data_IF_782045723068
#
_entry.id   IF_782045723068
#
_cell.length_a   1.000
_cell.length_b   1.000
_cell.length_c   1.000
_cell.angle_alpha   90.00
_cell.angle_beta   90.00
_cell.angle_gamma   90.00
#
_symmetry.space_group_name_H-M   'P 1'
#
loop_
_entity.id
_entity.type
_entity.pdbx_description
1 polymer ?
#
# COMPACT_ATOMS: atom_id res chain seq x y z
N UNK A 1 23.34 -5.96 -16.76
CA UNK A 1 22.36 -6.73 -15.79
C UNK A 1 21.15 -6.04 -15.79
N UNK A 2 19.98 -6.55 -16.76
CA UNK A 2 18.67 -5.77 -16.18
C UNK A 2 18.38 -6.03 -14.95
N UNK A 3 17.62 -4.86 -14.60
CA UNK A 3 17.49 -4.81 -13.01
C UNK A 3 16.25 -5.60 -12.53
N UNK A 4 16.26 -6.40 -11.34
CA UNK A 4 15.05 -7.22 -11.19
C UNK A 4 14.34 -6.88 -9.80
N UNK A 5 13.11 -6.90 -10.09
CA UNK A 5 12.06 -6.91 -8.62
C UNK A 5 11.28 -7.79 -8.46
N UNK A 6 11.50 -8.19 -7.24
CA UNK A 6 10.80 -9.50 -6.65
C UNK A 6 10.13 -9.05 -5.42
N UNK A 7 8.51 -9.24 -5.42
CA UNK A 7 7.32 -8.87 -4.73
C UNK A 7 7.30 -10.13 -4.34
N UNK A 8 7.09 -10.27 -2.68
CA UNK A 8 6.41 -11.09 -2.03
C UNK A 8 4.96 -11.24 -2.39
N UNK A 9 4.31 -12.57 -2.25
CA UNK A 9 3.06 -12.70 -2.57
C UNK A 9 1.96 -11.84 -1.81
N UNK A 10 2.56 -11.39 0.03
CA UNK A 10 2.05 -11.08 0.87
C UNK A 10 1.67 -9.03 0.59
N UNK A 11 3.30 -8.56 -0.26
CA UNK A 11 3.66 -7.13 -0.83
C UNK A 11 2.36 -7.33 -1.67
N UNK A 12 2.48 -8.24 -2.59
CA UNK A 12 1.29 -7.84 -3.73
C UNK A 12 -0.10 -7.72 -3.52
N UNK A 13 -0.44 -8.83 -2.35
CA UNK A 13 -2.04 -9.05 -2.27
C UNK A 13 -2.18 -7.60 -0.98
N UNK A 14 -1.41 -7.51 -0.18
CA UNK A 14 -1.89 -5.61 0.38
C UNK A 14 -1.52 -4.62 -0.58
N UNK A 15 -1.01 -4.41 -1.67
CA UNK A 15 -1.35 -3.43 -3.04
C UNK A 15 -2.77 -3.59 -3.81
N UNK A 16 -2.73 -4.73 -3.46
CA UNK A 16 -3.83 -5.14 -4.85
C UNK A 16 -5.07 -4.59 -4.13
N UNK A 17 -4.98 -5.38 -2.91
CA UNK A 17 -6.86 -5.19 -2.21
C UNK A 17 -6.57 -3.68 -1.61
N UNK A 18 -5.35 -2.89 -1.42
CA UNK A 18 -5.52 -1.40 -1.46
C UNK A 18 -5.78 -0.66 -2.84
N UNK A 19 -5.68 -0.90 -3.84
CA UNK A 19 -5.75 -0.60 -5.25
C UNK A 19 -7.24 -0.63 -5.68
N UNK A 20 -7.82 -2.18 -5.13
CA UNK A 20 -9.21 -2.24 -5.03
C UNK A 20 -10.51 -1.68 -4.13
N UNK A 21 -9.25 -0.42 -2.92
CA UNK A 21 -10.51 0.42 -2.37
C UNK A 21 -11.01 1.42 -2.95
N UNK A 22 -10.83 1.70 -3.95
CA UNK A 22 -10.96 3.24 -5.18
C UNK A 22 -11.14 2.90 -6.31
N UNK A 23 -12.51 2.70 -7.20
CA UNK A 23 -12.42 3.05 -8.43
C UNK A 23 -12.32 4.37 -8.94
N UNK A 24 -12.39 5.12 -8.50
CA UNK A 24 -12.83 6.41 -9.16
C UNK A 24 -11.44 7.25 -9.03
N UNK A 25 -10.71 6.96 -8.00
CA UNK A 25 -9.48 7.80 -7.69
C UNK A 25 -7.63 6.88 -7.50
N UNK A 26 -7.20 7.39 -8.15
CA UNK A 26 -5.51 6.59 -7.54
C UNK A 26 -5.70 6.48 -5.78
N UNK A 27 -4.88 5.62 -5.33
CA UNK A 27 -4.41 5.02 -3.79
C UNK A 27 -2.73 5.13 -4.53
N UNK A 28 -1.92 5.34 -3.78
CA UNK A 28 -0.49 4.32 -3.68
C UNK A 28 0.13 4.44 -1.98
N UNK A 29 0.94 4.12 -2.09
CA UNK A 29 2.08 3.65 -0.74
C UNK A 29 3.34 3.42 -0.97
N UNK A 30 4.13 3.54 0.41
CA UNK A 30 5.70 3.38 0.00
C UNK A 30 5.79 1.78 0.07
N UNK A 31 7.02 1.47 -1.31
CA UNK A 31 7.30 -0.08 -0.89
C UNK A 31 8.67 -0.16 0.14
N UNK A 32 9.10 -1.38 1.31
CA UNK A 32 9.63 -1.96 1.88
C UNK A 32 10.33 -3.04 2.06
N UNK A 33 11.85 -3.13 1.76
CA UNK A 33 12.43 -4.15 1.74
C UNK A 33 14.13 -4.15 1.48
N UNK A 34 14.45 -4.97 0.72
CA UNK A 34 16.02 -4.46 0.66
C UNK A 34 16.46 -4.88 -0.97
N UNK A 35 17.81 -4.41 -0.93
CA UNK A 35 18.51 -4.28 -2.32
C UNK A 35 19.55 -4.11 -2.38
N UNK A 36 20.28 -5.00 -3.08
CA UNK A 36 21.08 -5.36 -3.56
C UNK A 36 22.15 -4.43 -5.31
N UNK A 37 21.33 -3.51 -5.63
CA UNK A 37 21.71 -2.71 -6.99
C UNK A 37 21.06 -3.14 -7.80
N UNK A 38 21.24 -4.73 -7.91
CA UNK A 38 20.75 -5.74 -9.10
C UNK A 38 19.33 -5.99 -9.14
N UNK A 39 19.23 -6.24 -8.04
CA UNK A 39 17.48 -6.81 -7.20
C UNK A 39 17.37 -6.25 -6.60
N UNK A 40 16.06 -5.77 -6.59
CA UNK A 40 15.19 -5.24 -5.25
C UNK A 40 14.12 -6.06 -4.73
N UNK A 41 13.86 -6.43 -3.40
CA UNK A 41 13.40 -7.38 -3.15
C UNK A 41 12.28 -6.39 -2.53
N UNK A 42 10.98 -6.62 -2.61
CA UNK A 42 9.76 -5.96 -1.93
C UNK A 42 8.78 -6.87 -1.13
N UNK A 43 9.26 -6.80 0.59
CA UNK A 43 8.87 -7.67 1.52
C UNK A 43 7.84 -7.45 2.01
N UNK A 44 7.69 -6.47 1.99
CA UNK A 44 6.02 -5.57 2.49
C UNK A 44 5.43 -3.94 2.34
N UNK A 45 4.80 -3.39 2.42
CA UNK A 45 4.43 -2.48 1.93
C UNK A 45 3.79 -1.65 2.93
N UNK A 46 3.53 -0.01 2.99
CA UNK A 46 3.05 0.75 4.08
C UNK A 46 2.01 1.67 2.83
N UNK A 47 0.66 1.36 2.74
CA UNK A 47 -0.32 2.00 2.56
C UNK A 47 -0.42 3.10 3.01
N UNK A 48 -0.71 4.37 1.87
CA UNK A 48 -0.68 5.61 2.60
C UNK A 48 -1.73 6.15 2.48
N UNK A 49 -2.29 7.11 3.68
CA UNK A 49 -3.86 7.68 3.06
C UNK A 49 -3.68 8.56 1.92
N UNK A 50 -4.75 8.95 1.43
CA UNK A 50 -5.11 9.83 0.14
C UNK A 50 -5.49 11.42 0.76
N UNK A 51 -4.24 12.39 0.91
CA UNK A 51 -4.07 13.33 1.38
C UNK A 51 -5.12 14.39 0.30
N UNK A 52 -4.33 14.07 -1.23
CA UNK A 52 -5.21 15.03 -2.15
C UNK A 52 -6.53 14.62 -2.71
N UNK A 53 -7.29 15.43 -2.25
CA UNK A 53 -8.68 15.36 -3.44
C UNK A 53 -8.76 15.13 -4.96
N UNK A 54 -7.63 15.49 -5.65
CA UNK A 54 -7.64 15.70 -6.68
C UNK A 54 -7.24 14.75 -7.29
N UNK A 55 -8.17 14.17 -8.14
CA UNK A 55 -8.49 12.75 -9.06
C UNK A 55 -7.23 11.87 -9.50
N UNK A 56 -6.06 12.11 -10.00
CA UNK A 56 -4.81 11.88 -11.08
C UNK A 56 -3.45 11.97 -10.31
N UNK A 57 -3.57 12.46 -8.83
CA UNK A 57 -2.65 12.38 -8.14
C UNK A 57 -2.07 11.90 -6.59
N UNK A 58 -1.92 10.95 -6.86
CA UNK A 58 -0.95 10.49 -5.58
C UNK A 58 0.87 11.44 -5.61
N UNK A 59 0.64 11.82 -4.58
CA UNK A 59 1.82 12.87 -4.02
C UNK A 59 2.29 12.37 -2.63
N UNK A 60 3.61 11.85 -2.21
CA UNK A 60 3.97 11.26 -1.10
C UNK A 60 4.74 12.40 -0.42
N UNK A 61 4.38 12.84 0.47
CA UNK A 61 5.12 14.30 1.06
C UNK A 61 6.60 13.45 1.50
N UNK A 62 7.77 14.39 1.87
CA UNK A 62 8.46 14.26 2.18
C UNK A 62 8.29 14.01 3.75
N UNK A 63 7.42 14.36 4.68
CA UNK A 63 7.32 14.22 6.06
C UNK A 63 6.28 12.63 5.95
N UNK A 64 5.64 12.14 5.33
CA UNK A 64 5.01 11.19 5.11
C UNK A 64 6.00 10.15 4.90
N UNK A 65 7.10 10.53 3.74
CA UNK A 65 8.54 9.25 3.34
C UNK A 65 9.09 9.18 4.41
N UNK A 66 9.46 10.42 5.00
CA UNK A 66 10.06 10.37 6.89
C UNK A 66 9.74 9.51 7.84
N UNK A 67 8.26 9.58 8.18
CA UNK A 67 7.74 8.58 9.10
C UNK A 67 7.84 7.12 8.46
N UNK A 68 7.60 6.63 7.13
CA UNK A 68 7.85 5.59 6.66
C UNK A 68 9.19 4.83 6.74
N UNK A 69 10.18 5.61 6.71
CA UNK A 69 12.08 5.41 7.24
C UNK A 69 12.05 4.83 8.72
N UNK A 70 11.64 6.03 9.35
CA UNK A 70 11.65 5.83 11.09
C UNK A 70 10.72 4.19 10.82
N UNK A 71 9.40 3.91 10.39
CA UNK A 71 8.75 2.63 10.88
C UNK A 71 9.55 1.38 9.98
N UNK A 72 10.43 1.85 9.21
CA UNK A 72 11.51 0.21 8.24
C UNK A 72 12.56 0.05 9.74
N UNK A 73 12.98 0.91 10.39
CA UNK A 73 13.50 1.01 11.32
C UNK A 73 13.18 -0.53 12.37
N UNK A 74 11.95 0.10 12.74
CA UNK A 74 11.21 -0.80 13.92
C UNK A 74 10.83 -2.09 13.27
N UNK A 75 10.82 -2.23 11.99
CA UNK A 75 10.37 -3.39 11.32
C UNK A 75 11.92 -4.35 10.48
N UNK A 76 13.01 -3.53 10.66
CA UNK A 76 13.71 -4.52 10.83
C UNK A 76 14.53 -5.12 12.11
N UNK A 77 14.20 -4.33 12.75
CA UNK A 77 14.73 -4.84 14.29
C UNK A 77 13.30 -6.07 14.94
N UNK A 78 12.39 -6.01 14.39
CA UNK A 78 11.66 -6.66 14.65
C UNK A 78 12.00 -7.90 13.95
N UNK A 79 12.05 -7.75 12.66
CA UNK A 79 12.23 -9.20 11.64
C UNK A 79 13.68 -9.73 11.91
N UNK A 80 14.77 -9.05 12.57
CA UNK A 80 16.13 -9.27 12.45
C UNK A 80 17.05 -9.35 10.90
N UNK A 81 16.05 -8.65 10.15
CA UNK A 81 16.87 -8.41 8.64
C UNK A 81 16.61 -6.49 8.20
N UNK A 82 17.87 -5.89 7.73
CA UNK A 82 17.69 -4.96 7.22
C UNK A 82 16.53 -4.44 6.42
N UNK A 83 15.82 -3.83 6.48
CA UNK A 83 14.80 -3.55 5.38
C UNK A 83 15.16 -1.52 5.09
N UNK A 84 14.61 -1.18 4.19
CA UNK A 84 14.26 0.04 4.33
C UNK A 84 13.25 0.36 3.15
N UNK A 85 13.16 1.76 3.04
CA UNK A 85 12.58 2.17 1.57
C UNK A 85 12.88 1.69 0.70
N UNK A 86 12.37 1.14 -0.49
CA UNK A 86 13.06 1.07 -1.47
C UNK A 86 12.33 1.38 -3.07
N UNK A 87 10.79 2.22 -2.40
CA UNK A 87 10.08 2.84 -3.52
C UNK A 87 8.83 2.70 -3.08
N UNK A 88 8.15 3.06 -4.13
CA UNK A 88 6.87 3.59 -4.04
C UNK A 88 5.65 3.09 -4.53
N UNK A 89 4.16 3.07 -4.53
CA UNK A 89 3.16 2.43 -5.95
C UNK A 89 2.06 3.50 -5.68
N UNK A 90 1.11 3.23 -7.38
CA UNK A 90 -0.03 3.57 -7.00
C UNK A 90 -1.03 3.13 -7.85
N UNK A 91 -2.01 3.09 -8.32
CA UNK A 91 -3.04 2.58 -8.70
C UNK A 91 -3.32 3.65 -9.71
N UNK A 92 -4.27 2.75 -11.32
CA UNK A 92 -4.83 3.42 -12.52
C UNK A 92 -6.03 2.68 -12.36
N UNK A 93 -7.12 3.62 -11.62
CA UNK A 93 -8.28 2.68 -11.83
C UNK A 93 -8.58 3.19 -13.60
N UNK A 94 -9.23 1.43 -14.00
CA UNK A 94 -9.42 2.27 -16.06
C UNK A 94 -8.76 2.30 -16.93
N UNK A 95 -7.22 2.78 -16.58
CA UNK A 95 -6.64 3.22 -17.92
C UNK A 95 -5.13 1.93 -17.13
N UNK A 96 -4.41 2.02 -18.40
CA UNK A 96 -3.51 1.07 -18.53
C UNK A 96 -2.12 1.35 -17.36
N UNK A 97 -1.58 0.44 -17.24
CA UNK A 97 -0.48 0.55 -16.11
C UNK A 97 0.75 1.10 -16.87
N UNK A 98 0.94 1.89 -18.00
CA UNK A 98 1.94 3.01 -18.21
C UNK A 98 1.81 4.17 -17.61
N UNK A 99 3.28 4.55 -17.20
CA UNK A 99 3.67 5.63 -15.78
C UNK A 99 3.00 6.98 -17.05
N UNK A 100 2.37 7.63 -16.75
CA UNK A 100 2.13 9.28 -17.04
C UNK A 100 3.22 10.09 -17.07
N UNK A 101 3.54 11.82 -17.31
CA UNK A 101 4.36 11.89 -17.32
C UNK A 101 4.94 12.79 -16.28
N UNK A 102 3.70 12.93 -15.13
CA UNK A 102 3.69 12.99 -13.74
C UNK A 102 4.44 12.30 -13.33
N UNK A 103 4.00 10.55 -12.96
CA UNK A 103 4.70 9.37 -12.88
C UNK A 103 6.14 9.23 -13.03
N UNK A 104 6.56 10.02 -14.38
CA UNK A 104 7.48 9.70 -14.65
C UNK A 104 9.05 10.91 -13.87
N UNK A 105 8.28 12.03 -13.99
CA UNK A 105 8.91 13.23 -13.05
C UNK A 105 8.97 13.22 -11.42
N UNK A 106 7.74 12.55 -10.88
CA UNK A 106 7.49 11.90 -9.56
C UNK A 106 8.58 10.76 -9.62
N UNK A 107 9.04 10.15 -9.99
CA UNK A 107 10.18 8.91 -10.00
C UNK A 107 11.21 9.44 -10.03
N UNK A 108 11.56 10.26 -10.95
CA UNK A 108 12.89 10.63 -11.46
C UNK A 108 13.35 11.70 -10.16
N UNK A 109 12.29 12.45 -9.52
CA UNK A 109 12.75 13.06 -8.48
C UNK A 109 12.82 11.97 -6.66
N UNK A 110 12.13 10.97 -6.79
CA UNK A 110 13.00 10.14 -5.65
C UNK A 110 13.99 9.09 -6.16
N UNK A 111 14.37 9.04 -7.13
CA UNK A 111 15.76 8.25 -8.04
C UNK A 111 16.94 9.55 -7.86
N UNK A 112 16.53 11.06 -7.58
CA UNK A 112 17.79 11.90 -7.34
C UNK A 112 18.17 11.41 -5.54
N UNK A 113 17.36 11.11 -5.06
CA UNK A 113 17.39 10.27 -3.41
C UNK A 113 18.22 9.14 -3.33
N UNK A 114 17.61 8.40 -4.05
CA UNK A 114 17.99 6.76 -4.54
C UNK A 114 18.25 6.46 -5.83
N UNK A 115 19.36 6.36 -6.39
CA UNK A 115 19.09 6.06 -7.73
C UNK A 115 18.52 4.19 -8.03
N UNK A 116 18.18 3.90 -7.49
CA UNK A 116 17.57 1.86 -6.78
C UNK A 116 16.34 2.25 -6.77
N UNK A 117 15.65 3.58 -6.62
CA UNK A 117 13.99 3.38 -6.20
C UNK A 117 13.30 3.35 -7.09
N UNK A 118 12.01 2.28 -7.15
CA UNK A 118 11.64 1.72 -7.90
C UNK A 118 10.15 2.31 -7.74
N UNK A 119 9.71 2.08 -8.95
CA UNK A 119 7.81 2.78 -8.73
C UNK A 119 6.86 1.19 -9.28
N UNK A 120 5.81 0.79 -8.78
CA UNK A 120 5.34 -0.19 -9.14
C UNK A 120 3.98 0.77 -9.57
N UNK A 121 3.08 0.15 -10.61
CA UNK A 121 1.20 1.05 -11.34
C UNK A 121 0.44 -0.06 -11.11
N UNK A 122 -0.32 -0.10 -10.64
CA UNK A 122 -1.57 -1.27 -10.44
C UNK A 122 -2.37 -0.84 -11.24
N UNK A 123 -2.65 -1.49 -12.68
CA UNK A 123 -4.19 -1.05 -13.60
C UNK A 123 -4.53 -2.15 -12.93
N UNK A 124 -6.17 -1.42 -12.34
CA UNK A 124 -7.09 -2.17 -11.96
C UNK A 124 -8.73 -1.99 -12.14
N UNK A 125 -9.57 -2.54 -12.38
CA UNK A 125 -10.94 -2.25 -12.85
C UNK A 125 -10.95 -2.16 -14.43
N UNK A 126 -9.67 -3.05 -14.91
CA UNK A 126 -10.01 -2.97 -16.45
C UNK A 126 -10.89 -3.96 -16.82
N UNK A 127 -11.86 -3.99 -17.63
CA UNK A 127 -12.79 -4.98 -18.24
C UNK A 127 -12.10 -5.58 -19.85
N UNK A 128 -12.33 -6.73 -19.78
CA UNK A 128 -11.74 -7.18 -21.38
C UNK A 128 -13.27 -6.92 -22.14
N UNK A 129 -13.26 -6.49 -23.43
CA UNK A 129 -14.10 -6.09 -24.24
C UNK A 129 -14.81 -7.82 -24.55
N UNK A 130 -16.01 -7.57 -24.02
CA UNK A 130 -17.21 -8.62 -24.35
C UNK A 130 -16.76 -9.94 -23.81
N UNK A 131 -16.07 -9.50 -22.20
CA UNK A 131 -15.86 -10.55 -20.92
C UNK A 131 -16.41 -9.93 -19.88
N UNK A 132 -17.14 -10.90 -18.90
CA UNK A 132 -17.22 -9.81 -17.54
C UNK A 132 -15.73 -10.11 -16.85
N UNK A 133 -14.49 -10.61 -17.39
CA UNK A 133 -13.69 -10.39 -16.63
C UNK A 133 -12.73 -9.30 -16.25
N UNK A 134 -12.46 -8.92 -15.57
CA UNK A 134 -11.38 -8.21 -14.66
C UNK A 134 -10.23 -8.51 -15.46
N UNK A 135 -9.45 -7.58 -16.00
CA UNK A 135 -7.80 -7.92 -15.44
C UNK A 135 -6.88 -6.65 -14.85
N UNK A 136 -6.30 -7.24 -13.90
CA UNK A 136 -5.36 -6.63 -13.23
C UNK A 136 -3.95 -7.14 -13.80
N UNK A 137 -2.76 -5.72 -13.68
CA UNK A 137 -1.58 -5.75 -14.79
C UNK A 137 -0.79 -4.93 -13.47
N UNK A 138 0.45 -5.83 -12.99
CA UNK A 138 1.52 -4.67 -12.50
C UNK A 138 2.47 -4.57 -13.31
N UNK A 139 3.04 -3.66 -13.04
CA UNK A 139 4.13 -2.78 -14.06
C UNK A 139 5.04 -1.85 -13.19
N UNK A 140 6.19 -2.74 -13.24
CA UNK A 140 7.39 -1.62 -12.60
C UNK A 140 8.39 -1.22 -13.55
N UNK A 141 9.09 0.25 -13.36
CA UNK A 141 9.48 1.10 -13.84
C UNK A 141 10.51 2.18 -13.01
N UNK A 142 11.59 2.99 -13.73
CA UNK A 142 12.18 3.88 -12.94
C UNK A 142 12.14 4.89 -14.37
N UNK A 143 12.29 5.98 -14.01
CA UNK A 143 12.80 7.21 -15.02
C UNK A 143 14.04 7.10 -15.27
N UNK A 144 14.33 7.56 -17.04
CA UNK A 144 15.99 7.98 -16.59
C UNK A 144 15.72 9.72 -17.06
N UNK A 145 16.84 10.09 -17.17
CA UNK A 145 17.04 11.66 -17.62
C UNK A 145 16.38 12.31 -18.54
N UNK A 146 16.21 11.83 -19.26
CA UNK A 146 15.14 12.24 -20.04
C UNK A 146 13.76 11.98 -19.77
N UNK A 147 13.53 11.55 -18.87
CA UNK A 147 12.00 11.47 -18.40
C UNK A 147 11.42 10.20 -19.14
N UNK A 148 12.06 9.42 -19.46
CA UNK A 148 11.57 7.78 -20.36
C UNK A 148 11.19 7.03 -19.15
N UNK A 149 10.20 6.09 -19.69
CA UNK A 149 10.21 4.76 -18.81
C UNK A 149 11.51 4.20 -19.19
N UNK A 150 11.67 3.47 -18.04
CA UNK A 150 12.82 1.91 -18.07
C UNK A 150 12.14 1.14 -17.33
N UNK A 151 11.71 -0.14 -17.88
CA UNK A 151 11.27 -0.88 -17.44
C UNK A 151 11.76 -2.09 -16.26
N UNK A 152 10.92 -2.46 -15.83
CA UNK A 152 11.79 -3.21 -14.33
C UNK A 152 11.25 -4.91 -14.75
N UNK A 153 11.85 -5.73 -14.61
CA UNK A 153 11.29 -7.11 -14.81
C UNK A 153 10.83 -7.57 -13.61
N UNK A 154 9.80 -7.30 -13.72
CA UNK A 154 8.59 -7.41 -12.00
C UNK A 154 8.74 -9.50 -11.63
N UNK A 155 8.71 -9.93 -10.94
CA UNK A 155 8.23 -11.03 -9.98
C UNK A 155 7.50 -11.19 -9.02
N UNK A 156 6.51 -11.99 -8.96
CA UNK A 156 5.76 -12.17 -7.93
C UNK A 156 6.16 -13.56 -7.30
N UNK A 157 6.94 -13.70 -5.88
CA UNK A 157 7.48 -14.96 -5.75
C UNK A 157 7.75 -14.61 -4.09
N UNK A 158 7.98 -16.20 -3.66
CA UNK A 158 8.28 -15.53 -2.40
C UNK A 158 10.06 -15.63 -1.92
N UNK A 159 10.13 -14.73 -1.22
CA UNK A 159 11.87 -15.52 -0.88
C UNK A 159 12.35 -16.27 -0.83
N UNK A 160 13.57 -17.04 -0.97
CA UNK A 160 14.20 -18.05 -0.46
C UNK A 160 14.64 -17.82 1.06
N UNK A 161 14.81 -16.98 1.66
CA UNK A 161 15.10 -16.65 2.86
C UNK A 161 13.56 -16.12 4.12
N UNK A 162 12.44 -16.45 3.31
CA UNK A 162 11.56 -15.55 3.84
C UNK A 162 11.30 -16.57 5.15
N UNK A 163 11.71 -15.52 6.15
CA UNK A 163 11.22 -15.62 8.14
C UNK A 163 9.68 -16.35 8.20
N UNK A 164 9.03 -16.28 9.00
CA UNK A 164 7.46 -16.19 9.97
C UNK A 164 7.36 -14.62 10.26
N UNK A 165 8.48 -13.90 10.38
CA UNK A 165 8.45 -12.66 10.80
C UNK A 165 7.91 -12.13 9.61
N UNK A 166 8.20 -12.27 8.45
CA UNK A 166 7.98 -11.61 7.22
C UNK A 166 6.27 -11.16 7.30
N UNK A 167 5.89 -12.70 7.12
CA UNK A 167 4.39 -12.54 7.28
C UNK A 167 3.76 -12.57 8.51
N UNK A 168 3.81 -11.90 9.57
CA UNK A 168 3.83 -11.14 10.88
C UNK A 168 3.52 -10.31 10.82
N UNK A 169 4.42 -9.15 9.76
CA UNK A 169 4.91 -7.96 9.71
C UNK A 169 3.85 -7.59 8.21
N UNK A 170 3.69 -8.29 7.35
CA UNK A 170 2.82 -8.28 6.50
C UNK A 170 1.20 -8.64 7.09
N UNK A 171 1.25 -9.75 7.79
CA UNK A 171 -0.59 -9.51 8.60
C UNK A 171 -0.88 -8.20 9.43
N UNK A 172 0.05 -7.09 9.83
CA UNK A 172 -0.24 -6.03 10.53
C UNK A 172 -0.63 -5.45 9.46
N UNK A 173 0.52 -5.17 8.41
CA UNK A 173 -0.24 -4.37 7.40
C UNK A 173 -1.52 -4.02 6.30
N UNK A 174 -1.98 -5.57 6.55
CA UNK A 174 -3.02 -5.63 5.71
C UNK A 174 -4.15 -4.97 6.98
N UNK A 175 -3.88 -4.89 8.05
CA UNK A 175 -4.80 -4.54 9.06
C UNK A 175 -4.56 -2.76 8.37
N UNK A 176 -3.75 -2.21 8.16
CA UNK A 176 -3.36 -0.97 8.06
C UNK A 176 -4.20 -0.07 6.46
N UNK A 177 -4.66 -0.78 5.27
CA UNK A 177 -5.53 -0.58 4.38
C UNK A 177 -6.93 -0.41 4.52
N UNK A 178 -7.10 -0.95 6.12
CA UNK A 178 -8.22 -0.61 6.67
C UNK A 178 -8.35 0.47 7.72
N UNK A 179 -7.42 0.70 8.04
CA UNK A 179 -7.29 2.18 8.77
C UNK A 179 -7.25 3.10 7.62
N UNK A 180 -6.52 3.11 7.04
CA UNK A 180 -6.05 4.10 5.81
C UNK A 180 -7.82 4.29 5.52
N UNK A 181 -8.70 3.19 5.18
CA UNK A 181 -10.05 3.86 4.66
C UNK A 181 -10.73 4.68 6.07
N UNK A 182 -10.74 4.03 6.77
CA UNK A 182 -11.64 4.51 7.96
C UNK A 182 -10.69 5.99 8.19
N UNK A 183 -9.67 6.68 8.55
CA UNK A 183 -8.88 7.84 8.77
C UNK A 183 -9.53 8.71 7.60
N UNK A 184 -9.38 8.31 6.40
CA UNK A 184 -10.02 8.96 5.26
C UNK A 184 -11.91 9.47 5.41
N UNK A 185 -12.34 8.32 5.89
CA UNK A 185 -13.77 8.52 6.08
C UNK A 185 -14.27 9.24 7.65
N UNK A 186 -12.84 9.39 8.51
CA UNK A 186 -12.94 10.37 9.47
C UNK A 186 -12.80 11.46 8.94
N UNK A 187 -11.84 11.56 8.27
CA UNK A 187 -11.67 13.02 7.83
C UNK A 187 -12.52 13.75 7.33
N UNK A 188 -12.87 12.92 5.91
CA UNK A 188 -14.47 14.17 5.13
C UNK A 188 -15.09 14.04 5.77
N UNK A 189 -15.42 13.36 6.99
CA UNK A 189 -17.00 13.66 8.02
C UNK A 189 -16.35 15.26 9.01
N UNK A 190 -15.00 14.98 9.15
CA UNK A 190 -14.12 16.12 10.24
C UNK A 190 -14.76 17.52 9.34
N UNK A 191 -14.22 17.26 8.22
CA UNK A 191 -14.29 18.26 7.10
C UNK A 191 -15.47 19.22 6.53
N UNK A 192 -16.57 17.91 6.82
CA UNK A 192 -18.31 18.56 6.57
C UNK A 192 -18.65 18.94 8.01
N UNK A 193 -18.16 18.75 8.85
CA UNK A 193 -19.02 19.24 10.25
C UNK A 193 -18.48 20.54 10.03
N UNK A 194 -17.40 20.42 9.95
CA UNK A 194 -16.88 22.09 9.97
C UNK A 194 -17.57 23.02 8.98
N UNK A 195 -17.96 22.60 7.60
CA UNK A 195 -18.22 23.24 7.06
C UNK A 195 -19.63 23.76 7.01
N UNK A 196 -20.46 22.70 7.82
CA UNK A 196 -21.63 22.63 7.97
C UNK A 196 -22.29 23.72 9.64
N UNK A 197 -21.30 23.75 10.55
CA UNK A 197 -21.00 24.03 11.94
C UNK A 197 -22.09 25.51 11.81
N UNK A 198 -21.84 26.40 11.09
CA UNK A 198 -22.25 27.96 10.41
C UNK A 198 -23.65 28.16 10.52
N UNK A 199 -24.33 26.78 9.73
CA UNK A 199 -25.79 26.80 8.88
C UNK A 199 -26.93 25.83 9.42
N UNK A 200 -26.36 24.60 10.18
CA UNK A 200 -27.66 23.93 11.05
C UNK A 200 -27.91 24.28 12.57
N UNK A 201 -29.07 24.50 12.81
CA UNK A 201 -29.56 24.26 14.20
C UNK A 201 -29.97 23.08 14.64
N UNK A 202 -30.35 21.84 14.23
CA UNK A 202 -30.48 20.59 14.37
C UNK A 202 -29.47 19.20 14.08
N UNK A 203 -28.42 19.90 14.97
CA UNK A 203 -27.06 19.06 14.23
C UNK A 203 -27.27 17.86 14.88
N UNK A 204 -28.08 17.45 15.65
CA UNK A 204 -28.52 16.20 16.28
C UNK A 204 -28.32 15.08 15.91
N UNK A 205 -29.39 15.61 14.47
CA UNK A 205 -30.11 14.21 13.18
C UNK A 205 -28.51 14.07 12.30
N UNK A 206 -27.75 15.08 12.36
CA UNK A 206 -26.41 15.56 11.48
C UNK A 206 -25.47 14.26 12.24
N UNK A 207 -25.22 14.46 13.40
CA UNK A 207 -24.21 13.34 14.06
C UNK A 207 -25.17 11.80 14.44
N UNK A 208 -26.22 11.83 14.38
CA UNK A 208 -26.72 10.35 14.80
C UNK A 208 -26.80 10.12 12.78
N UNK A 209 -26.35 10.54 11.93
CA UNK A 209 -26.30 10.05 10.62
C UNK A 209 -24.79 9.59 10.48
N UNK A 210 -24.10 10.66 10.42
CA UNK A 210 -22.40 10.34 10.70
C UNK A 210 -22.49 9.39 11.62
N UNK A 211 -22.47 9.25 12.71
CA UNK A 211 -22.31 8.08 14.08
C UNK A 211 -23.11 6.61 13.17
N UNK A 212 -23.63 6.63 12.32
CA UNK A 212 -24.41 5.10 11.63
C UNK A 212 -23.43 5.19 10.56
N UNK A 213 -22.89 6.04 10.30
CA UNK A 213 -21.69 6.05 8.93
C UNK A 213 -20.61 5.19 9.29
N UNK A 214 -19.95 6.01 10.61
CA UNK A 214 -19.36 5.40 11.26
C UNK A 214 -19.01 4.31 11.85
N UNK A 215 -20.10 3.71 12.51
CA UNK A 215 -20.23 2.16 12.98
C UNK A 215 -20.49 1.37 11.90
N UNK A 216 -21.09 1.97 10.69
CA UNK A 216 -21.25 1.16 9.20
C UNK A 216 -19.87 1.05 8.71
N UNK A 217 -18.48 1.66 8.91
CA UNK A 217 -17.42 1.92 8.29
C UNK A 217 -16.48 1.01 9.50
N UNK A 218 -16.71 0.96 10.79
CA UNK A 218 -15.80 0.25 12.08
C UNK A 218 -16.41 -1.28 11.94
N UNK A 219 -17.74 -1.97 11.90
CA UNK A 219 -18.38 -2.88 11.43
C UNK A 219 -17.32 -3.70 10.58
N UNK A 220 -17.09 -2.87 8.90
CA UNK A 220 -15.95 -3.35 7.70
C UNK A 220 -14.76 -3.46 8.44
N UNK A 221 -14.37 -2.48 8.93
CA UNK A 221 -12.67 -2.56 9.11
C UNK A 221 -12.76 -3.41 10.40
N UNK A 222 -13.81 -3.89 11.41
CA UNK A 222 -13.34 -4.54 12.61
C UNK A 222 -13.41 -6.35 12.30
N UNK A 223 -13.97 -6.43 11.03
CA UNK A 223 -13.94 -7.99 10.06
C UNK A 223 -12.59 -7.99 9.84
N UNK A 224 -11.91 -7.03 8.76
CA UNK A 224 -10.85 -6.85 8.19
C UNK A 224 -9.88 -7.41 9.63
N UNK A 225 -9.59 -6.09 10.59
CA UNK A 225 -9.14 -6.61 11.54
C UNK A 225 -9.21 -7.75 12.64
N UNK A 226 -10.18 -8.49 12.66
CA UNK A 226 -10.75 -9.90 13.29
C UNK A 226 -9.80 -10.35 12.18
N UNK A 227 -9.63 -10.56 11.13
CA UNK A 227 -9.07 -11.25 10.12
C UNK A 227 -7.76 -11.78 10.30
N UNK A 228 -7.39 -10.39 10.11
CA UNK A 228 -5.50 -10.18 10.84
C UNK A 228 -5.46 -10.49 12.39
N UNK A 229 -6.09 -10.29 13.15
CA UNK A 229 -6.28 -11.09 14.54
C UNK A 229 -6.12 -12.26 14.05
N UNK A 230 -6.74 -13.46 13.88
CA UNK A 230 -6.82 -14.55 13.60
C UNK A 230 -5.49 -14.85 12.70
N UNK A 231 -5.24 -14.43 11.69
CA UNK A 231 -4.30 -14.74 10.63
C UNK A 231 -2.85 -15.02 11.96
N UNK A 232 -2.09 -14.01 12.52
CA UNK A 232 -1.65 -13.82 13.59
C UNK A 232 -1.02 -14.80 14.45
N UNK A 233 -2.66 -15.05 14.89
CA UNK A 233 -2.85 -15.73 16.01
C UNK A 233 -2.82 -17.50 15.31
N UNK A 234 -2.65 -17.56 14.17
CA UNK A 234 -2.44 -19.07 13.40
C UNK A 234 -0.83 -18.93 13.22
N UNK A 235 -0.38 -18.09 12.56
CA UNK A 235 0.93 -18.22 12.98
C UNK A 235 1.73 -18.24 13.86
N UNK A 236 0.90 -17.67 14.81
CA UNK A 236 2.20 -17.66 16.19
C UNK A 236 1.86 -19.07 16.69
N UNK A 237 0.63 -20.11 16.56
CA UNK A 237 0.54 -21.41 16.94
C UNK A 237 1.58 -21.83 16.65
N UNK A 238 1.94 -21.61 15.17
CA UNK A 238 2.48 -22.81 13.86
C UNK A 238 4.32 -22.27 13.87
N UNK A 239 4.76 -21.71 14.80
CA UNK A 239 5.76 -21.43 15.22
C UNK A 239 6.16 -21.98 16.38
N UNK A 240 5.26 -21.67 17.07
CA UNK A 240 5.59 -22.54 19.01
C UNK A 240 5.99 -23.97 18.66
N UNK A 241 4.82 -24.40 17.50
CA UNK A 241 4.47 -25.80 17.34
C UNK A 241 6.11 -26.38 16.75
N UNK A 242 6.98 -25.79 16.00
CA UNK A 242 8.31 -25.67 15.29
C UNK A 242 9.10 -25.67 16.74
N UNK A 243 9.26 -25.26 17.50
CA UNK A 243 10.36 -25.15 18.70
C UNK A 243 9.83 -26.15 19.45
N UNK A 244 8.94 -26.71 19.45
CA UNK A 244 8.72 -28.23 20.07
C UNK A 244 8.86 -29.42 20.03
N UNK A 245 9.27 -29.52 19.06
CA UNK A 245 9.65 -30.91 18.04
C UNK A 245 11.40 -30.76 17.91
N UNK A 246 12.01 -29.56 18.32
CA UNK A 246 13.27 -29.82 18.99
C UNK A 246 13.67 -30.57 20.03
N UNK A 247 13.43 -31.87 20.45
CA UNK A 247 13.79 -32.69 21.71
C UNK A 247 14.04 -34.32 21.57
#
# INVERSE_FOLDING_TARGET
MEKQVIVTPEAYQIMLLHAFTHEREEVGGVLVGEGDGNTTSVITVFPLQRTSQQSDRVDISAAELAGCIEKCEDISKYMKCPVSVVGWYHSHPHITPFPSHVDLQTQLNFQSMDQNFIGLIFSVFVHQANSPTQVVSLLGFQSNSAQKEKRLKVRIQSLPNSQPSFYHVSCRLWRSVSDCIKDEFISKLAAFISEAEPYVPDGLKLLQCLLRTLEAADSITESMATFGALAKLGLDLADDSKSSTTI
#
